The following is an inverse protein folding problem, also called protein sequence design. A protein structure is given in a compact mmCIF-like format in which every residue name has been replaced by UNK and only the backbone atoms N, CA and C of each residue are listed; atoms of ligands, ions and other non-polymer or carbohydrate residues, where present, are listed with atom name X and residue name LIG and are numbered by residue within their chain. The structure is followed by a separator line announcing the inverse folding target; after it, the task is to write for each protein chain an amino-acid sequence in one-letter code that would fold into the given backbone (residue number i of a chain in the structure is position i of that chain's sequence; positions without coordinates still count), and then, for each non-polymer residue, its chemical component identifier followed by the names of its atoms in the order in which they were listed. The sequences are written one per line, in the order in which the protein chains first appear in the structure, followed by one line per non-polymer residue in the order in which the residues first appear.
data_IF_199686256367
#
_entry.id   IF_199686256367
#
_cell.length_a   1.000
_cell.length_b   1.000
_cell.length_c   1.000
_cell.angle_alpha   90.00
_cell.angle_beta   90.00
_cell.angle_gamma   90.00
#
_symmetry.space_group_name_H-M   'P 1'
#
loop_
_entity.id
_entity.type
_entity.pdbx_description
1 polymer ?
#
# COMPACT_ATOMS: atom_id res chain seq x y z
N UNK A 1 2.72 -2.91 -23.70
CA UNK A 1 2.35 -3.22 -22.39
C UNK A 1 1.24 -2.26 -22.07
N UNK A 2 0.03 -2.29 -21.42
CA UNK A 2 -0.92 -1.31 -20.69
C UNK A 2 -0.41 -1.15 -19.22
N UNK A 3 0.04 0.19 -19.58
CA UNK A 3 0.44 0.42 -18.46
C UNK A 3 -0.94 0.93 -17.04
N UNK A 4 -1.04 -0.02 -16.43
CA UNK A 4 -1.91 -0.16 -15.28
C UNK A 4 -1.83 0.89 -14.22
N UNK A 5 -2.60 1.83 -14.16
CA UNK A 5 -3.24 2.75 -13.08
C UNK A 5 -3.92 3.07 -11.68
N UNK A 6 -3.84 2.77 -10.63
CA UNK A 6 -5.49 3.36 -9.37
C UNK A 6 -5.77 3.93 -10.00
N UNK A 7 -6.80 4.52 -9.11
CA UNK A 7 -7.62 5.49 -9.25
C UNK A 7 -7.20 6.81 -8.93
N UNK A 8 -6.32 6.94 -8.56
CA UNK A 8 -5.33 8.31 -8.32
C UNK A 8 -4.99 8.85 -9.51
N UNK A 9 -4.57 7.72 -10.35
CA UNK A 9 -3.76 7.52 -11.60
C UNK A 9 -2.26 7.36 -11.38
N UNK A 10 -2.01 6.74 -10.24
CA UNK A 10 -0.63 6.55 -10.24
C UNK A 10 -0.48 5.23 -10.85
N UNK A 11 1.01 4.99 -11.27
CA UNK A 11 1.45 3.55 -12.12
C UNK A 11 1.17 2.29 -11.21
N UNK A 12 0.61 1.58 -11.20
CA UNK A 12 0.86 -0.01 -10.74
C UNK A 12 1.79 -1.27 -11.00
N UNK A 13 2.99 -1.68 -11.00
CA UNK A 13 3.72 -2.03 -11.64
C UNK A 13 3.67 -3.34 -11.02
N UNK A 14 3.80 -4.36 -11.78
CA UNK A 14 3.34 -5.96 -11.30
C UNK A 14 1.80 -5.69 -11.60
N UNK A 15 0.83 -4.79 -11.66
CA UNK A 15 -0.05 -5.14 -11.71
C UNK A 15 -1.08 -5.75 -12.60
N UNK A 16 -1.76 -7.00 -12.61
CA UNK A 16 -2.73 -7.51 -13.84
C UNK A 16 -3.86 -6.59 -14.12
N UNK A 17 -5.39 -6.59 -14.62
CA UNK A 17 -6.58 -6.56 -14.21
C UNK A 17 -7.31 -6.47 -13.71
N UNK A 18 -7.12 -7.99 -13.11
CA UNK A 18 -7.81 -8.63 -12.23
C UNK A 18 -7.39 -8.03 -10.18
N UNK A 19 -5.85 -8.44 -10.47
CA UNK A 19 -5.12 -7.88 -8.92
C UNK A 19 -5.28 -6.37 -8.52
N UNK A 20 -5.65 -5.07 -9.65
CA UNK A 20 -5.64 -3.77 -9.68
C UNK A 20 -7.28 -3.87 -9.29
N UNK A 21 -7.94 -4.35 -9.78
CA UNK A 21 -9.77 -4.37 -9.02
C UNK A 21 -9.84 -5.07 -7.65
N UNK A 22 -8.80 -5.78 -7.41
CA UNK A 22 -8.60 -6.38 -5.99
C UNK A 22 -8.22 -5.55 -4.88
N UNK A 23 -7.20 -4.78 -5.28
CA UNK A 23 -6.41 -3.71 -4.64
C UNK A 23 -7.69 -2.32 -4.85
N UNK A 24 -8.32 -1.80 -5.85
CA UNK A 24 -9.47 -1.20 -5.49
C UNK A 24 -10.27 -1.57 -5.02
N UNK A 25 -10.61 -2.57 -4.25
CA UNK A 25 -11.84 -3.24 -3.53
C UNK A 25 -11.64 -2.56 -2.37
N UNK A 26 -10.00 -3.48 -1.48
CA UNK A 26 -9.80 -3.32 -0.51
C UNK A 26 -9.25 -2.02 -0.19
N UNK A 27 -9.02 -0.96 -0.86
CA UNK A 27 -8.87 0.58 -0.36
C UNK A 27 -9.80 1.55 -0.38
N UNK A 28 -11.27 1.17 -1.38
CA UNK A 28 -12.85 1.33 -1.16
C UNK A 28 -13.09 0.84 0.57
N UNK A 29 -13.02 -0.32 0.42
CA UNK A 29 -13.25 -0.80 2.11
C UNK A 29 -12.48 -0.08 2.93
N UNK A 30 -11.33 0.29 3.38
CA UNK A 30 -10.26 0.83 3.47
C UNK A 30 -11.26 2.28 3.84
N UNK A 31 -10.84 3.29 2.99
CA UNK A 31 -11.53 4.70 3.24
C UNK A 31 -12.70 5.06 3.47
N UNK A 32 -13.88 3.88 2.95
CA UNK A 32 -15.10 4.21 3.83
C UNK A 32 -15.65 3.38 5.21
N UNK A 33 -14.35 2.80 5.87
CA UNK A 33 -14.04 2.14 6.98
C UNK A 33 -15.39 1.06 6.86
N UNK A 34 -15.92 0.34 5.71
CA UNK A 34 -16.99 -0.56 5.57
C UNK A 34 -16.24 -1.94 4.67
N UNK A 35 -16.78 -3.21 5.24
CA UNK A 35 -16.42 -4.64 4.82
C UNK A 35 -14.72 -4.68 5.12
N UNK A 36 -14.14 -5.54 4.28
CA UNK A 36 -13.01 -6.51 4.92
C UNK A 36 -11.88 -5.59 3.63
N UNK A 37 -10.74 -5.35 3.96
CA UNK A 37 -10.17 -4.52 3.02
C UNK A 37 -8.44 -5.32 3.05
N UNK A 38 -8.33 -6.75 3.91
CA UNK A 38 -7.25 -7.42 3.83
C UNK A 38 -7.67 -8.47 2.58
N UNK A 39 -8.59 -9.07 2.78
CA UNK A 39 -9.29 -10.18 1.77
C UNK A 39 -8.82 -10.32 0.58
N UNK A 40 -8.72 -8.94 -0.33
CA UNK A 40 -8.48 -8.73 -1.64
C UNK A 40 -7.20 -8.42 -2.35
N UNK A 41 -6.35 -8.07 -0.65
CA UNK A 41 -5.39 -8.08 -0.66
C UNK A 41 -4.68 -9.05 -0.81
N UNK A 42 -5.05 -10.07 -0.23
CA UNK A 42 -4.37 -11.24 -0.06
C UNK A 42 -4.37 -12.34 -1.05
N UNK A 43 -5.17 -12.09 -1.47
CA UNK A 43 -5.82 -12.50 -2.99
C UNK A 43 -4.92 -11.76 -4.20
N UNK A 44 -5.13 -10.52 -4.06
CA UNK A 44 -3.65 -10.01 -5.09
C UNK A 44 -2.10 -10.42 -5.13
N UNK A 45 -1.86 -10.63 -3.71
CA UNK A 45 -0.42 -10.80 -3.65
C UNK A 45 -0.05 -12.25 -4.01
N UNK A 46 -1.19 -13.02 -3.90
CA UNK A 46 -1.17 -14.92 -4.42
C UNK A 46 -1.19 -14.73 -6.09
N UNK A 47 -2.05 -13.69 -6.41
CA UNK A 47 -2.18 -14.07 -8.23
C UNK A 47 -1.11 -12.91 -8.69
N UNK A 48 -0.39 -11.96 -8.54
CA UNK A 48 0.74 -11.31 -8.74
C UNK A 48 1.38 -10.86 -7.37
N UNK A 49 2.95 -11.66 -7.31
CA UNK A 49 3.69 -11.89 -6.29
C UNK A 49 4.44 -10.81 -6.63
N UNK A 50 4.91 -10.00 -7.88
CA UNK A 50 5.16 -9.13 -8.13
C UNK A 50 4.30 -7.74 -8.05
N UNK A 51 3.30 -7.68 -7.56
CA UNK A 51 2.34 -6.27 -7.62
C UNK A 51 2.62 -5.87 -6.09
N UNK A 52 3.60 -5.13 -5.74
CA UNK A 52 4.13 -4.89 -4.79
C UNK A 52 3.43 -3.44 -3.72
N UNK A 53 2.86 -2.71 -4.55
CA UNK A 53 1.56 -2.03 -3.88
C UNK A 53 0.55 -2.67 -3.23
N UNK A 54 -0.03 -3.82 -3.24
CA UNK A 54 -0.63 -4.76 -2.78
C UNK A 54 -0.75 -5.35 -0.92
N UNK A 55 0.96 -5.33 -1.68
CA UNK A 55 1.67 -5.72 -0.07
C UNK A 55 2.22 -4.95 0.80
N UNK A 56 2.47 -3.41 0.10
CA UNK A 56 2.42 -1.97 1.16
C UNK A 56 1.30 -1.83 1.59
N UNK A 57 -0.09 -1.79 0.62
CA UNK A 57 -1.02 -1.54 1.62
C UNK A 57 -1.92 -2.31 2.98
N UNK A 58 -1.43 -4.28 2.35
CA UNK A 58 -1.44 -4.64 3.41
C UNK A 58 -0.57 -4.44 4.83
N UNK A 59 0.43 -4.03 4.62
CA UNK A 59 1.67 -3.94 5.52
C UNK A 59 1.38 -2.80 6.43
N UNK A 60 0.68 -0.88 5.65
CA UNK A 60 -0.02 -0.37 6.47
C UNK A 60 -1.05 -0.93 7.22
N UNK A 61 -2.42 -1.28 6.87
CA UNK A 61 -3.64 -1.97 7.51
C UNK A 61 -3.30 -2.36 8.51
N UNK A 62 -2.31 -3.95 8.78
CA UNK A 62 -1.65 -4.61 9.69
C UNK A 62 -0.32 -3.90 10.21
N UNK A 63 -0.13 -2.37 9.86
CA UNK A 63 1.02 -1.73 11.02
C UNK A 63 0.04 -0.86 11.68
N UNK A 64 -1.10 -0.49 11.16
CA UNK A 64 -2.12 0.38 12.07
C UNK A 64 -3.20 -0.39 12.76
N UNK A 65 -3.11 -1.01 13.03
CA UNK A 65 -4.15 -2.20 13.60
C UNK A 65 -3.53 -2.40 14.90
N UNK A 66 -2.72 -1.73 15.72
CA UNK A 66 -1.68 -1.84 16.82
C UNK A 66 -1.71 -3.24 17.91
N UNK A 67 -2.13 -4.46 16.53
CA UNK A 67 -2.25 -5.62 17.26
C UNK A 67 -0.86 -6.49 16.84
N UNK A 68 -0.58 -7.27 17.95
CA UNK A 68 0.78 -7.90 17.97
C UNK A 68 1.53 -8.52 16.79
N UNK A 69 0.13 -9.30 16.92
CA UNK A 69 0.00 -9.97 15.45
C UNK A 69 0.17 -9.73 14.68
N UNK A 70 -0.42 -8.88 14.06
CA UNK A 70 -0.94 -7.74 12.63
C UNK A 70 0.98 -7.39 12.77
N UNK A 71 1.24 -6.36 13.07
CA UNK A 71 2.74 -6.03 13.43
C UNK A 71 3.68 -6.83 12.37
N UNK A 72 3.38 -7.88 13.46
CA UNK A 72 4.76 -9.24 12.74
C UNK A 72 4.16 -9.63 11.63
N UNK A 73 2.97 -9.70 10.85
CA UNK A 73 2.50 -10.18 9.63
C UNK A 73 3.11 -8.36 8.97
N UNK A 74 3.19 -7.55 9.30
CA UNK A 74 3.68 -6.14 8.47
C UNK A 74 4.99 -6.07 8.36
N UNK A 75 5.97 -6.48 9.47
CA UNK A 75 7.56 -6.62 9.50
C UNK A 75 7.62 -7.94 8.37
N UNK A 76 7.07 -8.85 8.16
CA UNK A 76 7.12 -10.00 7.44
C UNK A 76 6.70 -9.38 5.80
N UNK A 77 5.83 -8.38 5.36
CA UNK A 77 5.50 -7.85 4.67
C UNK A 77 6.93 -6.71 4.22
N UNK A 78 7.24 -6.05 4.91
CA UNK A 78 8.37 -5.05 4.52
C UNK A 78 9.90 -5.54 4.08
N UNK A 79 9.46 -7.08 4.82
CA UNK A 79 10.81 -7.71 4.54
C UNK A 79 10.89 -7.90 3.33
N UNK A 80 10.04 -8.54 2.42
CA UNK A 80 9.64 -8.78 0.87
C UNK A 80 9.57 -7.56 0.27
N UNK A 81 9.02 -6.25 0.91
CA UNK A 81 8.78 -5.27 0.29
C UNK A 81 10.06 -5.03 -0.06
N UNK A 82 11.30 -4.73 0.81
CA UNK A 82 12.30 -4.23 0.62
C UNK A 82 13.45 -5.12 -0.41
N UNK A 83 13.09 -6.69 -0.87
CA UNK A 83 13.80 -7.30 -1.75
C UNK A 83 13.36 -7.39 -3.04
N UNK A 84 12.38 -6.53 -3.04
CA UNK A 84 11.43 -6.48 -4.52
C UNK A 84 11.92 -5.39 -5.12
N UNK A 85 12.25 -5.34 -6.41
CA UNK A 85 12.34 -4.67 -7.10
C UNK A 85 11.03 -2.91 -7.51
N UNK A 86 11.36 -1.57 -6.64
CA UNK A 86 10.63 -0.66 -6.22
C UNK A 86 10.55 0.30 -7.33
N UNK A 87 9.98 0.91 -7.44
CA UNK A 87 9.97 2.18 -8.11
C UNK A 87 9.67 3.57 -6.69
N UNK A 88 9.79 4.89 -7.58
CA UNK A 88 9.81 6.01 -6.47
C UNK A 88 9.13 5.79 -5.26
N UNK A 89 7.99 5.63 -6.02
CA UNK A 89 6.46 5.74 -5.22
C UNK A 89 6.52 4.54 -3.96
N UNK A 90 7.08 3.05 -4.25
CA UNK A 90 6.68 2.34 -3.59
C UNK A 90 7.69 2.53 -2.66
N UNK A 91 8.71 2.61 -3.00
CA UNK A 91 10.17 2.85 -2.22
C UNK A 91 10.14 4.11 -0.92
N UNK A 92 9.05 4.79 -1.28
CA UNK A 92 8.87 6.26 -0.60
C UNK A 92 7.99 5.63 0.52
N UNK A 93 7.36 4.74 -0.32
CA UNK A 93 5.83 4.14 1.46
C UNK A 93 7.14 3.05 2.17
N UNK A 94 7.87 2.08 1.37
CA UNK A 94 8.53 1.31 2.44
C UNK A 94 9.76 2.02 3.21
N UNK A 95 9.98 3.27 3.00
CA UNK A 95 10.80 4.09 4.10
C UNK A 95 9.76 4.50 5.14
N UNK A 96 8.49 4.99 5.07
CA UNK A 96 7.10 5.09 5.89
C UNK A 96 7.28 4.29 6.46
N UNK A 97 6.74 2.77 6.11
CA UNK A 97 6.48 1.36 6.87
C UNK A 97 7.99 1.15 7.73
N UNK A 98 9.09 1.62 7.40
CA UNK A 98 9.92 0.95 8.33
C UNK A 98 10.24 1.99 9.06
N UNK A 99 10.08 3.09 9.49
CA UNK A 99 9.79 4.06 10.41
C UNK A 99 8.50 3.21 11.59
N UNK A 100 7.93 3.47 10.66
CA UNK A 100 6.54 3.44 11.47
C UNK A 100 6.38 1.70 12.34
N UNK A 101 7.19 0.69 11.96
CA UNK A 101 7.24 -0.56 12.12
C UNK A 101 8.48 -0.70 13.30
N UNK A 102 9.37 0.55 13.44
CA UNK A 102 10.05 0.76 14.49
C UNK A 102 9.17 1.80 15.36
N UNK A 103 8.23 2.18 15.56
CA UNK A 103 7.12 3.00 16.31
C UNK A 103 7.85 4.57 16.73
N UNK A 104 8.74 4.36 15.32
CA UNK A 104 8.80 6.10 14.69
C UNK A 104 8.06 6.64 14.70
N UNK A 105 6.52 6.76 14.75
CA UNK A 105 5.01 7.61 14.47
C UNK A 105 5.81 9.05 13.79
N UNK A 106 6.56 10.02 14.69
CA UNK A 106 6.52 11.31 13.87
C UNK A 106 7.68 11.18 12.14
N UNK A 107 8.30 10.25 12.90
CA UNK A 107 9.29 10.13 11.55
C UNK A 107 8.67 9.85 10.64
N UNK A 108 7.65 8.32 10.69
CA UNK A 108 6.42 8.13 9.46
C UNK A 108 5.50 8.88 9.25
N UNK A 109 5.40 9.91 10.14
CA UNK A 109 4.39 11.14 9.90
C UNK A 109 4.78 12.07 8.62
N UNK A 110 6.07 12.50 8.92
CA UNK A 110 6.74 13.55 7.96
C UNK A 110 7.24 12.68 6.54
N UNK A 111 7.43 11.91 6.54
CA UNK A 111 7.95 10.75 5.59
C UNK A 111 6.66 10.63 4.77
N UNK A 112 5.68 10.29 5.22
CA UNK A 112 4.28 10.28 3.92
C UNK A 112 4.02 11.99 4.33
N UNK A 113 3.99 13.16 4.66
CA UNK A 113 3.63 14.22 4.19
C UNK A 113 4.54 14.26 3.00
N UNK A 114 5.98 13.91 3.30
CA UNK A 114 7.03 14.29 2.07
C UNK A 114 6.25 13.48 0.86
N UNK A 115 5.41 12.55 0.85
CA UNK A 115 5.43 11.05 -0.11
C UNK A 115 4.08 12.06 -0.68
N UNK A 116 3.23 12.80 0.29
CA UNK A 116 2.19 13.07 -0.68
C UNK A 116 2.48 14.74 -1.54
N UNK A 117 3.51 15.08 -1.01
CA UNK A 117 3.57 16.37 -1.60
C UNK A 117 4.40 15.69 -3.30
N UNK A 118 5.31 14.48 -3.23
CA UNK A 118 5.88 14.14 -4.25
C UNK A 118 4.81 13.79 -5.15
N UNK A 119 3.99 12.58 -4.54
CA UNK A 119 2.82 12.00 -5.44
C UNK A 119 1.58 12.26 -5.07
N UNK A 120 1.31 13.65 -5.57
CA UNK A 120 0.56 14.47 -4.96
C UNK A 120 -1.59 13.95 -5.47
N UNK A 121 -1.09 13.00 -6.34
CA UNK A 121 -2.76 12.24 -6.63
C UNK A 121 -2.53 10.82 -5.18
N UNK A 122 -1.51 10.98 -4.44
CA UNK A 122 -1.80 9.82 -3.84
C UNK A 122 -2.73 9.82 -2.53
N UNK A 123 -2.92 10.92 -2.39
CA UNK A 123 -4.29 10.91 -1.09
C UNK A 123 -5.15 9.98 -1.31
N UNK A 124 -5.53 8.83 -0.39
CA UNK A 124 -5.80 7.64 -0.46
C UNK A 124 -7.45 8.22 -0.04
N UNK A 125 -7.32 9.43 0.45
CA UNK A 125 -9.19 9.89 0.58
C UNK A 125 -9.13 11.03 -0.50
N UNK A 126 -8.33 11.43 -1.26
CA UNK A 126 -8.55 12.73 -2.43
C UNK A 126 -9.20 11.52 -3.72
N UNK A 127 -10.09 11.10 -3.39
CA UNK A 127 -10.88 10.43 -5.01
C UNK A 127 -10.71 11.27 -5.75
N UNK A 128 -10.04 11.45 -7.09
CA UNK A 128 -10.49 11.98 -7.83
C UNK A 128 -12.27 12.00 -8.59
N UNK A 129 -13.01 12.87 -7.63
CA UNK A 129 -14.38 12.98 -8.54
C UNK A 129 -13.93 13.25 -10.09
N UNK A 130 -13.90 12.53 -11.08
CA UNK A 130 -14.14 12.75 -12.59
C UNK A 130 -15.39 11.88 -13.12
#
# INVERSE_FOLDING_TARGET
MLMLTDRQGNTLPGATTETRELYHRAIDAFNIYRGDPVTPLNQAIEIAPDFTMARIARAYLFALAAEPAAADAAKTDLVVIKQSRLNDRETSHAVALTQLLASEWTAAGLTLDHHNLRFHTTCWLCRRVT
#
